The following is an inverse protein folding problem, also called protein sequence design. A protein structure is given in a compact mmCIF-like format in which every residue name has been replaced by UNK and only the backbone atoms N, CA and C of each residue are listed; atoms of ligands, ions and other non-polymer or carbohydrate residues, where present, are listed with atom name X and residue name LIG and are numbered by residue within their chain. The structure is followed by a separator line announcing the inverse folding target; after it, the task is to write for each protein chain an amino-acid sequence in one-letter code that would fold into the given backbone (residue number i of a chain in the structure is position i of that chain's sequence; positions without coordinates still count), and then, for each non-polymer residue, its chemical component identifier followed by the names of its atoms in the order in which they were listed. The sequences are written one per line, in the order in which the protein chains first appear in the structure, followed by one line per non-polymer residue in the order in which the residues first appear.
data_IF_597742240399
#
_entry.id   IF_597742240399
#
_cell.length_a   1.000
_cell.length_b   1.000
_cell.length_c   1.000
_cell.angle_alpha   90.00
_cell.angle_beta   90.00
_cell.angle_gamma   90.00
#
_symmetry.space_group_name_H-M   'P 1'
#
loop_
_entity.id
_entity.type
_entity.pdbx_description
1 polymer ?
#
# COMPACT_ATOMS: atom_id res chain seq x y z
N UNK A 1 8.57 -42.67 31.12
CA UNK A 1 8.46 -41.06 31.62
C UNK A 1 9.60 -40.36 30.73
N UNK A 2 10.87 -40.56 30.35
CA UNK A 2 11.74 -39.42 29.66
C UNK A 2 11.08 -39.12 28.31
N UNK A 3 10.19 -39.55 27.61
CA UNK A 3 9.40 -39.45 26.04
C UNK A 3 8.32 -38.28 26.18
N UNK A 4 7.53 -38.64 27.72
CA UNK A 4 6.10 -37.66 27.93
C UNK A 4 7.15 -36.40 28.08
N UNK A 5 8.30 -35.92 29.03
CA UNK A 5 8.64 -35.22 29.30
C UNK A 5 8.79 -33.88 28.12
N UNK A 6 9.47 -34.56 27.05
CA UNK A 6 10.27 -34.05 26.01
C UNK A 6 8.95 -33.54 25.08
N UNK A 7 8.45 -34.33 25.24
CA UNK A 7 6.86 -34.32 24.37
C UNK A 7 6.15 -32.67 25.17
N UNK A 8 6.34 -32.93 26.01
CA UNK A 8 5.72 -31.99 27.39
C UNK A 8 6.47 -30.59 26.94
N UNK A 9 7.42 -30.00 27.00
CA UNK A 9 8.31 -29.31 27.07
C UNK A 9 8.15 -28.96 25.63
N UNK A 10 8.23 -29.60 24.16
CA UNK A 10 7.77 -28.65 23.33
C UNK A 10 6.76 -28.33 22.64
N UNK A 11 5.65 -29.05 23.64
CA UNK A 11 4.35 -28.59 23.79
C UNK A 11 4.13 -27.45 24.44
N UNK A 12 4.65 -26.83 25.43
CA UNK A 12 4.99 -25.92 26.09
C UNK A 12 5.98 -24.50 25.33
N UNK A 13 7.10 -24.77 24.55
CA UNK A 13 7.71 -24.31 23.93
C UNK A 13 6.80 -23.47 22.63
N UNK A 14 6.15 -24.73 22.25
CA UNK A 14 5.27 -23.96 20.73
C UNK A 14 4.46 -23.13 21.94
N UNK A 15 3.55 -23.46 22.95
CA UNK A 15 2.10 -22.28 23.37
C UNK A 15 2.99 -20.90 23.47
N UNK A 16 4.27 -21.08 24.47
CA UNK A 16 4.71 -19.50 24.48
C UNK A 16 5.51 -18.79 23.43
N UNK A 17 5.87 -19.77 22.28
CA UNK A 17 5.99 -18.68 21.17
C UNK A 17 4.54 -18.10 20.70
N UNK A 18 3.72 -19.24 20.79
CA UNK A 18 2.08 -18.48 19.91
C UNK A 18 1.69 -17.68 21.06
N UNK A 19 1.82 -17.27 22.48
CA UNK A 19 1.59 -16.28 23.50
C UNK A 19 2.90 -15.19 22.91
N UNK A 20 3.87 -15.10 22.87
CA UNK A 20 4.54 -13.88 22.17
C UNK A 20 4.05 -13.74 21.03
N UNK A 21 4.07 -13.98 19.75
CA UNK A 21 2.95 -13.84 18.78
C UNK A 21 1.88 -12.95 18.83
N UNK A 22 1.24 -13.54 20.01
CA UNK A 22 -0.20 -12.45 20.08
C UNK A 22 0.31 -11.34 20.75
N UNK A 23 1.01 -11.49 21.38
CA UNK A 23 1.26 -10.20 21.95
C UNK A 23 2.41 -9.33 21.21
N UNK A 24 2.88 -9.45 20.26
CA UNK A 24 3.33 -8.61 19.71
C UNK A 24 2.70 -8.06 17.98
N UNK A 25 1.41 -8.34 18.65
CA UNK A 25 0.11 -8.41 17.02
C UNK A 25 -0.66 -7.45 18.09
N UNK A 26 -0.11 -6.92 19.11
CA UNK A 26 -1.24 -5.50 20.08
C UNK A 26 -0.27 -4.88 20.25
N UNK A 27 0.09 -3.48 19.66
CA UNK A 27 0.90 -2.67 20.02
C UNK A 27 2.13 -2.17 19.65
N UNK A 28 2.73 -2.17 18.40
CA UNK A 28 3.58 -0.89 18.04
C UNK A 28 3.10 0.04 17.76
N UNK A 29 2.74 0.55 18.82
CA UNK A 29 2.33 2.11 19.25
C UNK A 29 2.79 2.45 20.73
N UNK A 30 4.36 2.67 20.13
CA UNK A 30 5.77 3.55 20.52
C UNK A 30 5.21 5.18 20.34
N UNK A 31 3.98 5.70 21.49
CA UNK A 31 4.21 6.77 21.49
C UNK A 31 3.96 7.58 22.64
N UNK A 32 5.54 7.83 23.02
CA UNK A 32 5.81 9.13 23.89
C UNK A 32 7.33 9.28 23.40
N UNK A 33 8.10 10.29 22.71
CA UNK A 33 7.21 11.58 23.14
C UNK A 33 7.72 12.74 21.66
N UNK A 34 6.57 13.08 21.06
CA UNK A 34 6.44 14.47 20.78
C UNK A 34 6.00 15.17 20.02
N UNK A 35 5.05 15.86 21.22
CA UNK A 35 4.12 17.02 21.31
C UNK A 35 4.60 18.28 20.47
N UNK A 36 4.50 18.59 19.49
CA UNK A 36 4.83 19.89 19.23
C UNK A 36 6.26 19.71 17.60
N UNK A 37 4.72 19.22 16.65
CA UNK A 37 4.82 19.03 14.90
C UNK A 37 3.27 19.63 14.16
N UNK A 38 2.65 20.74 14.68
CA UNK A 38 1.58 21.30 14.27
C UNK A 38 2.00 21.20 12.62
N UNK A 39 1.88 20.76 11.50
CA UNK A 39 1.20 21.69 10.39
C UNK A 39 2.20 22.26 9.41
N UNK A 40 3.56 21.68 9.13
CA UNK A 40 3.73 22.45 7.45
C UNK A 40 4.19 21.30 6.65
N UNK A 41 4.33 20.05 6.70
CA UNK A 41 4.82 18.94 6.11
C UNK A 41 3.69 18.22 5.79
N UNK A 42 2.48 18.23 5.60
CA UNK A 42 1.63 17.45 4.65
C UNK A 42 0.95 17.63 2.65
N UNK A 43 1.35 19.28 3.11
CA UNK A 43 1.62 19.58 1.89
C UNK A 43 2.44 19.44 0.87
N UNK A 44 3.69 18.49 0.86
CA UNK A 44 4.83 18.27 0.25
C UNK A 44 4.55 16.68 -0.11
N UNK A 45 4.03 15.98 0.26
CA UNK A 45 4.23 14.18 -0.88
C UNK A 45 3.75 14.34 -2.20
N UNK A 46 3.01 15.23 -3.23
CA UNK A 46 2.76 15.44 -3.90
C UNK A 46 3.45 16.29 -4.82
N UNK A 47 4.52 16.82 -5.37
CA UNK A 47 4.59 18.04 -6.01
C UNK A 47 5.86 17.51 -6.84
N UNK A 48 5.39 17.72 -8.09
CA UNK A 48 6.77 16.99 -9.41
C UNK A 48 6.49 18.55 -10.35
N UNK A 49 7.20 18.26 -11.81
CA UNK A 49 6.83 19.16 -12.42
C UNK A 49 5.50 19.33 -13.13
N UNK A 50 5.53 17.54 -13.69
CA UNK A 50 4.40 17.24 -14.26
C UNK A 50 3.45 16.22 -13.43
N UNK A 51 2.22 16.50 -13.41
CA UNK A 51 1.41 15.21 -12.78
C UNK A 51 1.56 14.09 -13.05
N UNK A 52 1.86 13.39 -14.07
CA UNK A 52 1.95 12.13 -15.09
C UNK A 52 3.31 11.57 -14.02
N UNK A 53 4.38 12.47 -13.15
CA UNK A 53 5.06 12.23 -12.72
C UNK A 53 5.17 11.86 -11.11
N UNK A 54 3.76 12.13 -11.06
CA UNK A 54 3.55 11.89 -9.62
C UNK A 54 3.67 10.60 -8.71
N UNK A 55 3.43 10.05 -7.78
CA UNK A 55 3.63 8.98 -7.26
C UNK A 55 2.32 8.53 -7.17
N UNK A 56 1.86 7.14 -7.08
CA UNK A 56 0.24 6.74 -6.68
C UNK A 56 -0.48 6.69 -6.15
N UNK A 57 0.16 7.57 -4.63
CA UNK A 57 -0.72 8.34 -4.13
C UNK A 57 -1.31 9.39 -4.12
N UNK A 58 -1.07 9.97 -5.08
CA UNK A 58 -1.30 11.16 -5.52
C UNK A 58 -2.19 11.67 -6.73
N UNK A 59 -2.72 10.61 -7.23
CA UNK A 59 -3.68 10.17 -8.20
C UNK A 59 -4.84 9.09 -8.09
N UNK A 60 -5.99 9.61 -8.95
CA UNK A 60 -6.69 7.87 -8.68
C UNK A 60 -6.83 8.19 -10.37
N UNK A 61 -6.50 6.62 -10.64
CA UNK A 61 -6.66 6.26 -12.24
C UNK A 61 -8.19 5.61 -12.30
N UNK A 62 -8.53 5.47 -13.63
CA UNK A 62 -10.16 4.64 -14.11
C UNK A 62 -9.79 3.17 -14.54
N UNK A 63 -9.32 2.53 -13.87
CA UNK A 63 -8.42 1.18 -13.87
C UNK A 63 -10.24 0.41 -14.97
N UNK A 64 -9.68 -0.63 -16.11
CA UNK A 64 -10.64 -1.91 -16.29
C UNK A 64 -9.86 -2.65 -15.75
N UNK A 65 -11.44 -3.13 -15.24
CA UNK A 65 -11.21 -4.57 -14.19
C UNK A 65 -11.18 -5.93 -14.58
N UNK A 66 -11.87 -5.53 -16.08
CA UNK A 66 -11.74 -6.68 -17.26
C UNK A 66 -10.70 -6.80 -18.31
N UNK A 67 -9.54 -6.44 -18.11
CA UNK A 67 -8.97 -6.56 -19.33
C UNK A 67 -8.14 -8.03 -18.88
N UNK A 68 -7.78 -8.45 -20.61
CA UNK A 68 -6.80 -9.56 -20.20
C UNK A 68 -5.71 -9.68 -19.96
N UNK A 69 -4.99 -10.36 -18.65
CA UNK A 69 -4.04 -10.71 -17.98
C UNK A 69 -2.92 -10.56 -18.94
N UNK A 70 -2.11 -9.62 -18.33
CA UNK A 70 -0.57 -9.71 -19.42
C UNK A 70 -0.23 -8.69 -20.27
N UNK A 71 -1.64 -8.00 -20.51
CA UNK A 71 -2.24 -6.96 -21.62
C UNK A 71 -1.82 -5.65 -21.23
N UNK A 72 -0.85 -4.45 -22.29
CA UNK A 72 -0.47 -3.42 -21.82
C UNK A 72 -1.96 -2.68 -22.24
N UNK A 73 -2.77 -1.49 -20.91
CA UNK A 73 -3.96 -0.58 -21.09
C UNK A 73 -3.47 0.48 -20.86
N UNK A 74 -4.36 1.31 -21.16
CA UNK A 74 -4.59 2.86 -20.98
C UNK A 74 -5.45 3.11 -20.01
N UNK A 75 -5.10 3.81 -19.22
CA UNK A 75 -6.02 4.66 -18.08
C UNK A 75 -5.84 5.79 -18.20
N UNK A 76 -7.20 6.59 -17.84
CA UNK A 76 -7.21 7.69 -17.62
C UNK A 76 -6.75 8.08 -16.37
N UNK A 77 -6.48 9.07 -15.74
CA UNK A 77 -6.01 9.27 -13.95
C UNK A 77 -6.43 10.60 -13.76
N UNK A 78 -6.66 11.47 -12.82
CA UNK A 78 -7.03 12.40 -12.12
C UNK A 78 -6.29 12.63 -10.88
N UNK A 79 -5.63 13.75 -10.97
CA UNK A 79 -4.97 14.49 -9.17
C UNK A 79 -5.62 14.67 -8.19
N UNK A 80 -5.24 14.00 -6.82
CA UNK A 80 -5.98 14.65 -5.99
C UNK A 80 -5.48 15.52 -5.11
N UNK A 81 -6.53 16.06 -4.68
CA UNK A 81 -6.88 17.73 -3.98
C UNK A 81 -4.96 18.49 -3.22
N UNK A 82 -3.92 17.44 -2.89
CA UNK A 82 -3.12 17.91 -2.00
C UNK A 82 -1.67 18.06 -2.99
N UNK A 83 -2.26 17.99 -4.16
CA UNK A 83 -0.43 17.93 -5.45
C UNK A 83 0.00 18.99 -5.85
N UNK A 84 0.89 19.47 -5.99
CA UNK A 84 1.67 20.35 -6.72
C UNK A 84 2.06 20.12 -8.06
N UNK A 85 1.68 20.12 -9.04
CA UNK A 85 1.70 19.57 -10.70
C UNK A 85 1.12 20.42 -11.53
N UNK A 86 1.76 20.77 -12.60
CA UNK A 86 1.47 21.53 -13.84
C UNK A 86 0.26 20.69 -14.80
N UNK A 87 -1.16 21.79 -14.59
CA UNK A 87 -2.34 20.62 -15.44
C UNK A 87 -2.97 19.94 -13.95
N UNK A 88 -2.74 20.16 -12.94
CA UNK A 88 -3.34 19.54 -11.81
C UNK A 88 -4.83 19.49 -12.13
N UNK A 89 -5.84 20.26 -12.76
CA UNK A 89 -6.88 19.97 -13.20
C UNK A 89 -7.45 19.44 -14.56
N UNK A 90 -6.61 18.66 -14.92
CA UNK A 90 -6.43 18.27 -16.52
C UNK A 90 -6.60 16.64 -15.92
N UNK A 91 -7.42 15.47 -16.65
CA UNK A 91 -7.04 14.25 -16.83
C UNK A 91 -5.56 14.47 -17.57
N UNK A 92 -4.90 13.36 -16.74
CA UNK A 92 -3.70 12.28 -17.76
C UNK A 92 -3.68 11.02 -18.12
N UNK A 93 -3.15 10.76 -19.16
CA UNK A 93 -3.04 9.06 -19.47
C UNK A 93 -1.80 8.38 -18.89
N UNK A 94 -1.98 7.24 -18.23
CA UNK A 94 -1.13 6.64 -17.62
C UNK A 94 -1.35 5.05 -18.09
N UNK A 95 -0.30 4.57 -18.23
CA UNK A 95 -0.03 3.19 -18.95
C UNK A 95 0.49 1.83 -18.00
N UNK A 96 -0.34 0.82 -17.47
CA UNK A 96 -0.32 -0.02 -16.51
C UNK A 96 -0.18 -1.63 -17.55
N UNK A 97 0.13 -2.60 -16.72
CA UNK A 97 0.11 -3.84 -17.16
C UNK A 97 -0.69 -4.14 -16.29
N UNK A 98 -2.00 -5.32 -17.33
CA UNK A 98 -3.40 -5.88 -16.81
C UNK A 98 -2.52 -6.93 -16.01
N UNK A 99 -2.83 -6.97 -14.60
CA UNK A 99 -2.40 -7.99 -13.35
C UNK A 99 -3.75 -8.45 -12.71
N UNK A 100 -3.45 -9.28 -11.46
CA UNK A 100 -4.44 -9.82 -10.41
C UNK A 100 -5.10 -8.48 -10.22
N UNK A 101 -4.43 -7.71 -9.46
CA UNK A 101 -4.21 -6.10 -9.04
C UNK A 101 -5.38 -5.09 -9.66
N UNK A 102 -5.85 -5.64 -10.89
CA UNK A 102 -6.47 -4.85 -11.45
C UNK A 102 -7.62 -5.61 -12.11
N UNK A 103 -8.16 -6.97 -11.38
CA UNK A 103 -8.97 -7.94 -11.26
C UNK A 103 -9.74 -8.59 -10.45
N UNK A 104 -9.76 -7.66 -9.13
CA UNK A 104 -10.85 -7.83 -8.49
C UNK A 104 -11.51 -6.96 -7.23
N UNK A 105 -11.88 -6.77 -6.87
CA UNK A 105 -12.17 -5.52 -5.87
C UNK A 105 -11.30 -5.20 -5.03
N UNK A 106 -10.83 -4.00 -5.38
CA UNK A 106 -9.54 -3.44 -3.90
C UNK A 106 -9.85 -3.84 -2.63
N UNK A 107 -11.43 -3.86 -2.13
CA UNK A 107 -11.31 -4.68 -0.95
C UNK A 107 -11.07 -5.46 -0.08
N UNK A 108 -10.77 -6.47 -1.16
CA UNK A 108 -9.87 -7.97 -1.40
C UNK A 108 -8.68 -8.45 -0.84
N UNK A 109 -7.62 -7.32 -1.56
CA UNK A 109 -6.58 -6.90 -1.57
C UNK A 109 -5.94 -5.90 -1.63
N UNK A 110 -4.82 -6.08 -1.11
CA UNK A 110 -3.80 -4.59 -1.38
C UNK A 110 -2.80 -4.95 -2.49
N UNK A 111 -3.06 -3.96 -3.28
CA UNK A 111 -1.75 -3.91 -4.29
C UNK A 111 -0.67 -2.83 -4.60
N UNK A 112 0.75 -3.15 -4.74
CA UNK A 112 1.05 -1.93 -5.53
C UNK A 112 1.15 -1.80 -6.77
N UNK A 113 0.51 -0.45 -7.01
CA UNK A 113 0.48 0.04 -8.66
C UNK A 113 1.60 -0.08 -9.12
N UNK A 114 1.72 -0.91 -10.33
CA UNK A 114 2.83 -0.84 -11.07
C UNK A 114 2.83 0.09 -12.49
N UNK A 115 3.35 1.18 -12.72
CA UNK A 115 2.74 2.33 -13.76
C UNK A 115 4.30 2.10 -14.47
N UNK A 116 3.83 2.43 -16.12
CA UNK A 116 5.47 2.61 -16.72
C UNK A 116 5.24 3.72 -17.45
N UNK A 117 6.21 5.15 -17.43
CA UNK A 117 6.53 5.73 -17.89
C UNK A 117 7.09 5.60 -18.73
N UNK A 118 6.60 6.36 -20.27
CA UNK A 118 6.60 6.43 -21.43
C UNK A 118 8.06 7.05 -22.08
#
# INVERSE_FOLDING_TARGET
MKFIYRLLINLIFCLLIALIRVHTNGDDDISAMNMLAIDEKESMKCSTPQCSDLKPDCFKCHFNYSCVYGTQQNTTCIVLNDSNCLDYDKPFTKTYHCSFCYQLPPDLYQCRPQFHVN
#
